data_IF_287312047176
#
_entry.id   IF_287312047176
#
_cell.length_a   1.000
_cell.length_b   1.000
_cell.length_c   1.000
_cell.angle_alpha   90.00
_cell.angle_beta   90.00
_cell.angle_gamma   90.00
#
_symmetry.space_group_name_H-M   'P 1'
#
loop_
_entity.id
_entity.type
_entity.pdbx_description
1 polymer ?
#
# COMPACT_ATOMS: atom_id res chain seq x y z
N UNK A 1 -22.51 4.11 11.24
CA UNK A 1 -21.50 3.65 10.54
C UNK A 1 -20.53 3.79 10.05
N UNK A 2 -19.45 4.05 10.22
CA UNK A 2 -17.80 4.65 9.84
C UNK A 2 -18.03 3.88 8.36
N UNK A 3 -18.09 4.59 7.27
CA UNK A 3 -17.47 4.33 5.52
C UNK A 3 -16.50 3.28 5.31
N UNK A 4 -16.68 1.98 5.01
CA UNK A 4 -15.40 0.77 4.45
C UNK A 4 -15.88 0.62 3.20
N UNK A 5 -14.29 0.63 2.58
CA UNK A 5 -14.38 0.30 1.11
C UNK A 5 -13.36 -1.08 0.78
N UNK A 6 -12.95 -1.37 0.02
CA UNK A 6 -12.22 -2.41 -0.53
C UNK A 6 -10.74 -1.95 -0.49
N UNK A 7 -9.46 -2.15 -0.44
CA UNK A 7 -8.11 -2.26 -0.73
C UNK A 7 -7.97 -2.06 -2.37
N UNK A 8 -7.55 -0.61 -2.49
CA UNK A 8 -7.14 -0.18 -4.05
C UNK A 8 -8.51 0.48 -4.65
N UNK A 9 -9.42 0.49 -3.54
CA UNK A 9 -10.81 1.47 -4.68
C UNK A 9 -10.60 2.77 -5.07
N UNK A 10 -11.34 3.33 -5.52
CA UNK A 10 -11.28 4.66 -5.75
C UNK A 10 -11.61 5.69 -4.33
N UNK A 11 -12.57 5.20 -3.79
CA UNK A 11 -12.73 6.19 -2.67
C UNK A 11 -12.07 6.00 -1.49
N UNK A 12 -10.97 4.82 -1.63
CA UNK A 12 -9.77 4.40 -0.05
C UNK A 12 -9.04 5.20 -0.64
N UNK A 13 -8.47 5.18 -2.34
CA UNK A 13 -7.39 5.73 -2.53
C UNK A 13 -7.67 7.35 -2.51
N UNK A 14 -8.58 7.71 -2.18
CA UNK A 14 -9.51 9.29 -1.96
C UNK A 14 -8.81 9.31 -0.35
N UNK A 15 -9.46 8.61 0.03
CA UNK A 15 -9.24 8.68 1.85
C UNK A 15 -7.70 8.48 2.17
N UNK A 16 -7.08 7.63 1.68
CA UNK A 16 -5.88 7.73 1.89
C UNK A 16 -4.87 8.73 1.60
N UNK A 17 -5.39 9.18 0.72
CA UNK A 17 -4.04 10.16 -0.35
C UNK A 17 -4.57 11.62 0.84
N UNK A 18 -6.13 11.84 1.45
CA UNK A 18 -6.63 13.05 1.83
C UNK A 18 -5.92 12.75 3.49
N UNK A 19 -5.80 11.33 4.25
CA UNK A 19 -5.77 11.18 5.37
C UNK A 19 -3.46 11.49 5.41
N UNK A 20 -2.97 10.75 4.27
CA UNK A 20 -1.62 11.55 4.13
C UNK A 20 -1.07 12.77 4.20
N UNK A 21 -2.00 13.56 3.22
CA UNK A 21 -1.98 15.37 3.42
C UNK A 21 -2.33 15.74 4.53
N UNK A 22 -3.87 15.16 5.12
CA UNK A 22 -4.42 15.77 6.88
C UNK A 22 -2.80 15.52 7.43
N UNK A 23 -2.43 14.47 7.66
CA UNK A 23 -0.85 13.98 8.99
C UNK A 23 0.10 15.04 8.19
N UNK A 24 0.74 15.57 6.97
CA UNK A 24 1.62 16.05 7.19
C UNK A 24 1.18 17.62 7.43
N UNK A 25 0.10 18.45 6.87
CA UNK A 25 -0.25 19.48 7.27
C UNK A 25 -0.16 19.89 9.25
N UNK A 26 -0.43 18.72 9.41
CA UNK A 26 -1.42 18.76 11.65
C UNK A 26 0.60 18.38 12.00
N UNK A 27 1.15 18.52 11.47
CA UNK A 27 2.47 18.56 11.98
C UNK A 27 3.19 19.65 11.39
N UNK A 28 2.75 20.88 11.25
CA UNK A 28 3.56 21.91 11.32
C UNK A 28 4.56 21.95 11.04
N UNK A 29 4.97 21.16 9.72
CA UNK A 29 6.41 21.59 9.42
C UNK A 29 6.76 22.62 8.21
N UNK A 30 7.96 23.42 8.28
CA UNK A 30 8.16 24.06 7.67
C UNK A 30 7.90 23.48 5.87
N UNK A 31 6.71 23.54 5.16
CA UNK A 31 6.99 22.70 4.01
C UNK A 31 8.03 23.76 2.81
N UNK A 32 8.36 24.82 2.60
CA UNK A 32 9.00 25.54 1.85
C UNK A 32 10.52 24.69 1.64
N UNK A 33 10.41 23.85 2.70
CA UNK A 33 12.19 22.88 3.00
C UNK A 33 11.78 21.74 1.94
N UNK A 34 11.03 21.15 1.59
CA UNK A 34 10.50 19.95 1.21
C UNK A 34 10.17 20.04 -0.45
N UNK A 35 10.56 19.19 -1.10
CA UNK A 35 10.53 19.05 -2.37
C UNK A 35 10.36 17.17 -2.10
N UNK A 36 9.13 16.64 -2.03
CA UNK A 36 9.13 14.88 -1.91
C UNK A 36 7.68 14.93 -2.36
N UNK A 37 7.91 13.03 -2.85
CA UNK A 37 6.43 12.46 -3.31
C UNK A 37 6.17 11.15 -2.60
N UNK A 38 5.01 10.77 -2.27
CA UNK A 38 4.75 9.60 -2.52
C UNK A 38 3.58 9.30 -3.34
N UNK A 39 3.99 8.12 -3.17
CA UNK A 39 2.92 7.11 -4.11
C UNK A 39 3.07 5.87 -4.19
N UNK A 40 1.88 5.02 -3.94
CA UNK A 40 1.75 3.39 -4.44
C UNK A 40 0.85 3.18 -5.58
N UNK A 41 1.61 2.49 -6.85
CA UNK A 41 0.33 1.78 -7.33
C UNK A 41 0.00 0.36 -7.02
N UNK A 42 -1.22 -0.21 -7.76
CA UNK A 42 -1.48 -1.40 -7.14
C UNK A 42 -1.75 -1.77 -8.54
N UNK A 43 -0.83 -2.76 -9.27
CA UNK A 43 -1.19 -3.74 -10.14
C UNK A 43 -1.98 -5.02 -10.29
N UNK A 44 -2.69 -5.38 -10.93
CA UNK A 44 -3.10 -6.20 -11.84
C UNK A 44 -4.41 -6.76 -10.37
N UNK A 45 -5.06 -5.29 -9.35
CA UNK A 45 -5.80 -5.81 -8.77
C UNK A 45 -7.38 -5.99 -9.59
N UNK A 46 -8.59 -6.71 -9.45
CA UNK A 46 -9.17 -6.51 -10.38
C UNK A 46 -10.16 -5.34 -10.84
N UNK A 47 -10.82 -5.20 -12.10
CA UNK A 47 -10.99 -4.07 -12.83
C UNK A 47 -11.88 -3.23 -12.53
N UNK A 48 -12.67 -3.79 -11.39
CA UNK A 48 -14.16 -2.86 -11.00
C UNK A 48 -13.63 -2.03 -9.92
N UNK A 49 -12.36 -2.41 -9.39
CA UNK A 49 -11.81 -1.32 -8.44
C UNK A 49 -10.60 -0.03 -8.98
N UNK A 50 -10.68 -0.79 -10.46
CA UNK A 50 -10.65 0.64 -11.21
C UNK A 50 -11.31 2.05 -10.93
N UNK A 51 -12.36 1.88 -10.92
CA UNK A 51 -13.49 2.46 -11.20
C UNK A 51 -13.52 3.69 -12.42
N UNK A 52 -12.52 3.38 -13.72
CA UNK A 52 -12.37 4.13 -14.97
C UNK A 52 -11.28 4.76 -14.83
N UNK A 53 -10.28 4.48 -14.04
CA UNK A 53 -9.11 4.79 -13.84
C UNK A 53 -8.39 3.94 -14.69
N UNK A 54 -7.48 4.59 -15.45
CA UNK A 54 -5.76 4.10 -15.91
C UNK A 54 -5.02 2.76 -14.87
N UNK A 55 -4.86 3.81 -13.92
CA UNK A 55 -4.06 3.05 -12.85
C UNK A 55 -4.74 2.84 -11.32
N UNK A 56 -4.63 2.03 -10.54
CA UNK A 56 -5.07 2.37 -9.23
C UNK A 56 -3.59 2.44 -8.43
N UNK A 57 -4.22 3.37 -7.39
CA UNK A 57 -3.32 4.43 -6.49
C UNK A 57 -3.65 5.37 -5.83
N UNK A 58 -3.01 5.69 -5.09
CA UNK A 58 -2.97 6.93 -4.84
C UNK A 58 -1.77 7.59 -4.41
N UNK A 59 -1.76 8.93 -4.46
CA UNK A 59 -0.26 9.95 -4.09
C UNK A 59 -0.78 10.91 -3.21
N UNK A 60 0.13 12.02 -2.56
CA UNK A 60 0.27 12.81 -1.87
C UNK A 60 1.76 13.53 -2.45
N UNK A 61 1.98 14.45 -2.36
CA UNK A 61 3.39 15.25 -2.67
C UNK A 61 3.32 16.62 -1.04
N UNK A 62 5.03 17.68 -1.40
CA UNK A 62 4.89 18.54 -1.03
C UNK A 62 5.76 19.07 -2.03
N UNK A 63 5.33 20.10 -2.60
CA UNK A 63 6.24 20.84 -3.88
C UNK A 63 5.76 21.93 -4.09
N UNK A 64 6.89 23.27 -4.26
CA UNK A 64 6.56 24.60 -4.16
C UNK A 64 5.84 25.15 -2.29
N UNK A 65 6.02 24.32 -0.86
CA UNK A 65 5.74 24.78 -0.21
C UNK A 65 4.09 24.41 0.24
N UNK A 66 3.74 23.52 -0.77
CA UNK A 66 2.26 22.81 -0.34
C UNK A 66 2.11 21.18 -0.59
N UNK A 67 0.91 21.22 0.32
CA UNK A 67 0.52 19.40 -0.06
C UNK A 67 -0.34 19.24 -0.85
N UNK A 68 -0.55 18.43 -2.05
CA UNK A 68 -1.33 17.93 -2.56
C UNK A 68 -1.28 16.84 -3.09
N UNK A 69 -2.37 15.43 -3.38
CA UNK A 69 -2.81 14.45 -3.28
C UNK A 69 -4.44 14.08 -4.00
N UNK A 70 -4.45 12.59 -4.44
CA UNK A 70 -5.30 12.44 -4.47
C UNK A 70 -5.47 10.56 -5.11
N UNK A 71 -6.29 10.25 -5.85
CA UNK A 71 -6.18 8.82 -6.11
C UNK A 71 -6.16 8.40 -7.81
N UNK A 72 -4.82 9.27 -7.61
CA UNK A 72 -4.08 8.73 -9.06
C UNK A 72 -2.73 9.30 -8.77
N UNK A 73 -1.58 8.75 -10.14
CA UNK A 73 -0.36 8.78 -9.94
C UNK A 73 0.09 9.57 -11.22
N UNK A 74 0.73 10.62 -10.83
CA UNK A 74 0.72 12.43 -11.48
C UNK A 74 2.16 11.71 -11.89
N UNK A 75 2.52 12.18 -12.89
CA UNK A 75 4.49 12.45 -13.48
C UNK A 75 4.95 13.47 -12.64
N UNK A 76 4.09 14.37 -11.84
CA UNK A 76 4.91 15.51 -10.91
C UNK A 76 5.43 14.91 -10.00
N UNK A 77 4.25 14.17 -9.05
CA UNK A 77 4.44 13.22 -8.19
C UNK A 77 5.93 11.94 -8.06
N UNK A 78 5.95 11.37 -9.45
CA UNK A 78 6.36 10.29 -9.43
C UNK A 78 7.83 11.03 -9.63
N UNK A 79 8.35 11.90 -10.22
CA UNK A 79 9.66 12.55 -10.73
C UNK A 79 10.11 13.32 -9.13
N UNK A 80 9.35 13.37 -8.10
CA UNK A 80 9.97 13.94 -6.82
C UNK A 80 10.58 12.62 -6.22
N UNK A 81 11.80 13.67 -5.40
CA UNK A 81 12.78 12.83 -4.73
C UNK A 81 11.85 11.61 -3.62
N UNK A 82 11.49 10.67 -3.08
CA UNK A 82 10.28 10.28 -2.21
C UNK A 82 10.23 8.44 -2.42
N UNK A 83 8.66 8.40 -1.64
CA UNK A 83 8.89 7.05 -1.67
C UNK A 83 7.32 6.47 -2.61
N UNK A 84 8.04 5.81 -3.51
CA UNK A 84 7.42 5.34 -4.83
C UNK A 84 7.39 3.82 -4.98
N UNK A 85 6.28 3.35 -4.51
CA UNK A 85 5.78 1.88 -4.45
C UNK A 85 5.27 1.40 -6.17
N UNK A 86 4.97 0.24 -6.19
CA UNK A 86 4.44 -0.53 -7.08
C UNK A 86 4.37 -1.89 -6.71
N UNK A 87 3.22 -1.90 -6.02
CA UNK A 87 2.71 -3.06 -5.45
C UNK A 87 1.57 -4.46 -6.15
N UNK A 88 2.47 -5.47 -6.58
CA UNK A 88 1.58 -6.60 -7.17
C UNK A 88 -0.29 -6.77 -5.87
N UNK A 89 -1.43 -6.03 -6.25
CA UNK A 89 -2.53 -6.44 -5.52
C UNK A 89 -2.75 -6.93 -4.38
N UNK A 90 -2.22 -8.42 -4.85
CA UNK A 90 -3.23 -9.38 -4.09
C UNK A 90 -2.12 -9.99 -3.17
N UNK A 91 -1.11 -9.30 -3.34
CA UNK A 91 0.42 -9.58 -1.75
C UNK A 91 -0.16 -9.16 -0.81
N UNK A 92 -0.72 -7.71 -0.72
CA UNK A 92 -0.67 -7.12 0.19
C UNK A 92 -2.30 -6.51 0.45
N UNK A 93 -3.10 -7.33 -0.22
CA UNK A 93 -4.52 -6.29 -0.36
C UNK A 93 -5.07 -6.82 1.05
N UNK A 94 -5.26 -7.77 1.40
CA UNK A 94 -5.33 -8.62 2.63
C UNK A 94 -4.72 -7.71 4.17
N UNK A 95 -3.35 -8.46 3.97
CA UNK A 95 -2.57 -7.44 4.95
C UNK A 95 -3.04 -6.48 5.71
N UNK A 96 -3.19 -5.58 4.52
CA UNK A 96 -3.36 -3.95 4.50
C UNK A 96 -4.62 -3.84 5.65
N UNK A 97 -5.48 -4.58 6.03
CA UNK A 97 -6.26 -4.08 6.67
C UNK A 97 -5.83 -4.48 8.60
N UNK A 98 -4.96 -5.25 8.30
CA UNK A 98 -4.60 -5.24 9.46
C UNK A 98 -3.99 -4.36 10.11
N UNK A 99 -3.99 -4.14 11.62
CA UNK A 99 -3.90 -3.28 12.82
C UNK A 99 -2.36 -3.54 13.41
N UNK A 100 -1.31 -2.70 13.44
CA UNK A 100 -0.37 -3.41 13.71
C UNK A 100 0.45 -2.02 14.68
N UNK A 101 1.21 -2.18 15.65
CA UNK A 101 2.21 -1.54 15.74
C UNK A 101 3.55 -1.11 15.21
N UNK A 102 5.07 -1.06 15.77
CA UNK A 102 5.89 -1.54 14.86
C UNK A 102 6.63 -2.99 14.48
N UNK A 103 6.15 -3.37 16.09
CA UNK A 103 6.95 -4.67 16.18
C UNK A 103 5.95 -5.72 15.22
N UNK A 104 4.56 -5.46 15.19
CA UNK A 104 4.00 -5.92 14.24
C UNK A 104 4.02 -5.86 12.79
N UNK A 105 4.45 -4.13 12.32
CA UNK A 105 5.17 -4.28 11.13
C UNK A 105 6.28 -5.27 10.84
N UNK A 106 7.86 -5.07 11.33
CA UNK A 106 8.15 -5.72 11.51
C UNK A 106 7.94 -7.42 11.64
N UNK A 107 7.22 -7.88 11.95
CA UNK A 107 6.33 -9.44 11.69
C UNK A 107 6.00 -9.89 10.25
N UNK A 108 5.05 -8.58 10.41
CA UNK A 108 4.70 -8.27 8.75
C UNK A 108 5.48 -8.26 7.91
N UNK A 109 6.78 -7.69 7.38
CA UNK A 109 7.67 -7.61 6.70
C UNK A 109 8.52 -9.12 6.72
N UNK A 110 8.47 -9.58 8.10
CA UNK A 110 9.36 -10.94 8.01
C UNK A 110 7.99 -12.40 6.86
N UNK A 111 7.03 -11.78 7.37
CA UNK A 111 5.87 -13.22 6.75
C UNK A 111 6.08 -12.63 5.17
N UNK A 112 6.14 -11.44 4.72
CA UNK A 112 6.42 -11.05 3.55
C UNK A 112 7.48 -11.82 2.57
N UNK A 113 8.31 -11.70 3.17
CA UNK A 113 9.97 -12.38 2.92
C UNK A 113 9.80 -13.62 2.56
N UNK A 114 8.74 -14.59 3.40
CA UNK A 114 8.40 -16.02 3.32
C UNK A 114 7.88 -16.29 2.45
N UNK A 115 6.54 -15.41 1.90
CA UNK A 115 5.96 -15.47 0.79
C UNK A 115 6.83 -14.98 -0.72
N UNK A 116 7.43 -14.38 -0.41
CA UNK A 116 8.35 -13.92 -1.41
C UNK A 116 9.19 -15.09 -2.18
N UNK A 117 9.98 -15.97 -0.84
CA UNK A 117 10.49 -17.10 -1.39
C UNK A 117 10.26 -17.95 -1.80
N UNK A 118 8.61 -18.17 -1.14
CA UNK A 118 8.00 -19.78 -1.80
C UNK A 118 7.28 -19.73 -3.00
N UNK A 119 7.14 -18.18 -3.53
CA UNK A 119 6.63 -18.04 -4.68
C UNK A 119 8.10 -17.61 -5.99
N UNK A 120 9.43 -17.42 -5.43
CA UNK A 120 10.18 -17.40 -6.08
C UNK A 120 10.58 -19.31 -6.48
N UNK A 121 10.40 -20.13 -5.52
CA UNK A 121 10.67 -21.36 -5.19
C UNK A 121 10.20 -22.50 -6.11
N UNK A 122 8.65 -21.97 -6.35
CA UNK A 122 7.68 -22.80 -7.30
C UNK A 122 8.17 -21.97 -8.84
N UNK A 123 9.17 -21.33 -9.21
CA UNK A 123 8.78 -20.35 -10.37
C UNK A 123 7.85 -19.29 -10.15
N UNK A 124 7.03 -18.68 -9.66
CA UNK A 124 6.28 -17.68 -9.29
C UNK A 124 7.20 -16.52 -8.80
N UNK A 125 8.65 -15.92 -9.05
CA UNK A 125 8.88 -15.08 -8.20
C UNK A 125 8.39 -13.64 -9.52
N UNK A 126 8.29 -12.38 -8.16
CA UNK A 126 8.11 -11.02 -8.62
C UNK A 126 9.08 -11.01 -10.22
N UNK A 127 8.37 -10.12 -10.89
CA UNK A 127 8.98 -10.13 -12.14
C UNK A 127 9.37 -8.25 -12.31
N UNK A 128 9.19 -7.29 -11.18
CA UNK A 128 9.49 -6.17 -10.98
C UNK A 128 9.79 -5.85 -9.63
N UNK A 129 10.32 -4.65 -9.73
CA UNK A 129 11.14 -4.24 -8.54
C UNK A 129 9.61 -3.75 -7.84
N UNK A 130 9.45 -3.31 -6.53
CA UNK A 130 8.71 -3.08 -5.33
C UNK A 130 8.35 -1.39 -5.38
N UNK A 131 10.05 -0.73 -5.64
CA UNK A 131 10.02 0.57 -5.85
C UNK A 131 10.47 0.89 -7.30
N UNK A 132 9.83 2.16 -7.54
CA UNK A 132 10.41 3.09 -8.38
C UNK A 132 11.86 3.48 -8.54
N UNK A 133 12.11 3.91 -7.31
CA UNK A 133 13.47 4.71 -7.22
C UNK A 133 13.76 3.77 -5.55
N UNK A 134 14.76 4.24 -5.30
CA UNK A 134 15.47 4.16 -3.63
C UNK A 134 14.63 5.13 -2.79
N UNK A 135 13.56 4.69 -1.71
CA UNK A 135 12.86 5.14 -0.83
C UNK A 135 14.09 6.16 -0.37
N UNK A 136 13.35 7.66 -0.29
CA UNK A 136 13.85 9.05 0.40
C UNK A 136 12.63 9.03 1.36
N UNK A 137 13.42 9.28 2.63
CA UNK A 137 12.65 9.89 3.83
C UNK A 137 13.18 11.36 4.28
N UNK A 138 12.87 12.14 4.17
CA UNK A 138 13.27 13.84 5.13
C UNK A 138 13.04 13.96 6.38
N UNK A 139 13.47 14.63 7.28
CA UNK A 139 13.03 15.00 8.37
C UNK A 139 12.57 15.23 9.03
N UNK A 140 11.14 14.50 10.08
CA UNK A 140 9.88 14.87 10.31
C UNK A 140 8.42 14.41 9.23
N UNK A 141 9.12 13.83 8.15
CA UNK A 141 8.32 12.92 7.08
C UNK A 141 7.51 12.10 8.03
N UNK A 142 8.55 11.10 8.05
CA UNK A 142 8.43 9.52 8.00
C UNK A 142 7.78 9.83 9.81
N UNK A 143 7.74 10.21 10.71
CA UNK A 143 7.19 10.71 11.94
C UNK A 143 6.14 11.06 12.14
N UNK A 144 5.53 11.69 11.16
CA UNK A 144 4.11 12.51 10.69
C UNK A 144 3.39 11.27 10.16
N UNK A 145 3.65 10.72 9.06
CA UNK A 145 2.96 9.38 8.30
C UNK A 145 2.71 8.48 9.59
N UNK A 146 3.91 7.93 10.50
CA UNK A 146 3.76 6.81 11.53
C UNK A 146 2.90 7.19 12.53
N UNK A 147 2.80 8.24 12.44
CA UNK A 147 1.71 8.71 13.66
C UNK A 147 2.27 8.17 15.09
N UNK A 148 1.91 8.28 16.31
CA UNK A 148 2.18 8.32 17.72
C UNK A 148 1.41 7.03 18.16
N UNK A 149 1.68 5.88 18.41
CA UNK A 149 0.98 4.91 19.44
C UNK A 149 0.16 4.43 18.34
N UNK A 150 0.60 3.95 16.67
CA UNK A 150 0.20 3.55 15.79
C UNK A 150 -1.22 4.35 14.73
N UNK A 151 -1.58 5.44 15.27
CA UNK A 151 -2.00 6.33 14.71
C UNK A 151 -1.68 6.97 13.69
N UNK A 152 -0.97 5.96 12.42
CA UNK A 152 -0.54 6.75 11.52
C UNK A 152 -1.23 6.42 10.45
N UNK A 153 -0.73 7.07 8.80
CA UNK A 153 -1.55 6.34 7.60
C UNK A 153 -2.23 5.28 7.39
N UNK A 154 -1.44 4.10 7.60
CA UNK A 154 -1.14 2.53 7.71
C UNK A 154 -2.58 2.45 8.37
N UNK A 155 -2.47 2.50 9.71
CA UNK A 155 -3.65 1.91 10.83
C UNK A 155 -5.10 2.97 10.36
N UNK A 156 -4.92 4.20 10.30
CA UNK A 156 -5.75 5.13 9.67
C UNK A 156 -6.79 4.67 8.76
N UNK A 157 -5.93 4.37 7.70
CA UNK A 157 -6.42 3.40 6.53
C UNK A 157 -6.88 2.51 6.49
N UNK A 158 -6.81 1.52 7.27
CA UNK A 158 -7.01 -0.19 7.48
C UNK A 158 -8.42 -0.25 8.29
N UNK A 159 -8.74 0.69 9.21
CA UNK A 159 -9.91 0.75 9.95
C UNK A 159 -10.69 1.27 8.74
N UNK A 160 -10.62 1.54 7.69
CA UNK A 160 -11.41 2.17 6.83
C UNK A 160 -11.63 0.88 5.60
N UNK A 161 -10.73 -0.60 5.97
CA UNK A 161 -11.23 -1.43 5.13
C UNK A 161 -11.61 -2.73 5.00
N UNK A 162 -12.71 -2.83 4.10
CA UNK A 162 -12.89 -4.54 4.36
C UNK A 162 -12.68 -5.53 3.44
N UNK A 163 -12.31 -6.80 3.88
CA UNK A 163 -11.46 -7.54 2.69
C UNK A 163 -12.23 -8.07 1.41
N UNK A 164 -11.42 -8.00 0.28
CA UNK A 164 -11.93 -8.10 -1.42
C UNK A 164 -12.33 -9.04 -0.99
N UNK A 165 -13.22 -9.53 -1.60
CA UNK A 165 -13.64 -11.43 -2.23
C UNK A 165 -12.52 -12.04 -2.32
N UNK A 166 -11.71 -11.49 -3.35
CA UNK A 166 -10.75 -12.22 -4.25
C UNK A 166 -9.41 -12.88 -3.25
N UNK A 167 -9.30 -12.49 -2.05
CA UNK A 167 -8.30 -12.62 -1.29
C UNK A 167 -8.44 -13.15 0.04
N UNK A 168 -9.83 -13.13 0.58
CA UNK A 168 -10.64 -13.15 1.90
C UNK A 168 -10.08 -14.49 2.30
N UNK A 169 -10.42 -15.42 1.48
CA UNK A 169 -10.17 -16.89 1.57
C UNK A 169 -9.05 -17.77 1.75
N UNK A 170 -7.96 -17.11 1.23
CA UNK A 170 -6.58 -17.53 1.46
C UNK A 170 -6.19 -18.04 2.55
N UNK A 171 -5.47 -18.59 3.17
CA UNK A 171 -4.36 -18.66 4.19
C UNK A 171 -3.53 -17.41 4.25
N UNK A 172 -3.54 -17.16 5.92
CA UNK A 172 -3.03 -15.97 5.80
C UNK A 172 -1.97 -15.93 7.40
N UNK A 173 -1.04 -15.47 7.62
CA UNK A 173 -0.31 -14.91 8.70
C UNK A 173 -0.91 -14.38 9.84
N UNK A 174 -0.55 -14.39 10.96
CA UNK A 174 -1.31 -13.12 12.39
C UNK A 174 -1.65 -12.02 11.51
N UNK A 175 -1.06 -11.55 10.50
CA UNK A 175 -0.58 -10.14 9.69
C UNK A 175 -1.30 -9.94 8.19
N UNK A 176 -2.15 -11.19 8.21
CA UNK A 176 -2.49 -10.98 6.72
C UNK A 176 -2.25 -11.43 5.75
N UNK A 177 -0.83 -11.50 5.95
CA UNK A 177 0.36 -12.19 4.72
C UNK A 177 -0.56 -13.47 4.00
N UNK A 178 -0.93 -13.48 2.66
CA UNK A 178 -1.01 -14.81 2.33
C UNK A 178 -0.29 -16.39 2.54
N UNK A 179 -0.29 -17.16 3.42
CA UNK A 179 0.84 -18.34 3.27
C UNK A 179 0.54 -19.33 1.84
N UNK A 180 1.80 -19.47 0.88
CA UNK A 180 1.65 -20.00 -0.28
C UNK A 180 1.63 -21.56 0.04
N UNK A 181 2.54 -21.99 0.99
CA UNK A 181 2.56 -23.21 1.20
C UNK A 181 1.25 -24.23 1.95
N UNK A 182 0.20 -23.48 2.33
CA UNK A 182 -0.79 -23.70 3.03
C UNK A 182 -1.91 -23.50 2.09
N UNK A 183 -1.72 -22.95 0.84
CA UNK A 183 -2.90 -23.50 -0.52
C UNK A 183 -2.94 -24.48 -0.93
N UNK A 184 -4.26 -24.98 -1.05
CA UNK A 184 -4.68 -25.84 -1.95
C UNK A 184 -4.38 -25.51 -3.41
N UNK A 185 -3.68 -26.53 -4.18
CA UNK A 185 -3.69 -25.97 -5.75
C UNK A 185 -4.59 -25.34 -6.61
N UNK A 186 -5.80 -25.41 -6.34
CA UNK A 186 -6.86 -24.74 -6.59
C UNK A 186 -7.05 -23.04 -6.36
N UNK A 187 -6.56 -22.90 -4.91
CA UNK A 187 -5.84 -21.95 -4.24
C UNK A 187 -4.88 -20.99 -4.42
N UNK A 188 -3.63 -21.69 -5.25
CA UNK A 188 -2.67 -21.42 -5.84
C UNK A 188 -2.61 -21.12 -7.54
N UNK A 189 -3.41 -21.96 -8.13
CA UNK A 189 -3.87 -21.09 -9.33
C UNK A 189 -4.66 -19.66 -9.34
N UNK A 190 -5.40 -19.73 -8.50
CA UNK A 190 -6.45 -18.37 -8.11
C UNK A 190 -5.49 -17.03 -7.65
N UNK A 191 -4.42 -17.71 -6.69
CA UNK A 191 -3.34 -16.31 -6.49
C UNK A 191 -2.45 -15.99 -7.69
N UNK A 192 -2.06 -16.74 -7.92
CA UNK A 192 -0.93 -17.11 -9.53
C UNK A 192 -1.73 -15.74 -10.37
N UNK A 193 -2.69 -16.37 -10.84
CA UNK A 193 -3.91 -15.42 -11.74
C UNK A 193 -3.55 -13.85 -11.12
N UNK A 194 -4.23 -13.74 -9.79
CA UNK A 194 -4.27 -12.36 -9.50
C UNK A 194 -2.91 -11.83 -9.30
N UNK A 195 -1.93 -12.55 -9.61
CA UNK A 195 -0.10 -12.10 -9.53
C UNK A 195 0.06 -11.71 -10.68
N UNK A 196 -0.95 -12.39 -11.86
CA UNK A 196 -0.59 -11.87 -13.33
C UNK A 196 0.41 -13.37 -13.78
N UNK A 197 0.52 -14.30 -13.18
CA UNK A 197 1.42 -15.30 -13.47
C UNK A 197 0.27 -16.98 -13.36
#
# INVERSE_FOLDING_TARGET
>A
MIEKWEFGSLEWCQFAAKTGMDLIKQAKLDLSKYEWGFSEEYTYLPKRLLAGRDKAGFHFMIHNGKVRGGASLPTECLELPGFHARVEWALIAHASSFIYDLKGQNKRFKDEEILNNDLIMVGKGRKTNSFISKPVWPPGIGEALVGIDGEGLHNITARRLIHSPEVKDFPHTEYGVPILTKMTDEEKGRFYKLLGR
#
